data_IF_050892694271
#
_entry.id   IF_050892694271
#
_cell.length_a   1.000
_cell.length_b   1.000
_cell.length_c   1.000
_cell.angle_alpha   90.00
_cell.angle_beta   90.00
_cell.angle_gamma   90.00
#
_symmetry.space_group_name_H-M   'P 1'
#
loop_
_entity.id
_entity.type
_entity.pdbx_description
1 polymer ?
#
# COMPACT_ATOMS: atom_id res chain seq x y z
N UNK A 1 -8.97 -48.30 -12.81
CA UNK A 1 -8.59 -47.46 -11.78
C UNK A 1 -8.20 -45.95 -11.33
N UNK A 2 -9.00 -45.07 -11.55
CA UNK A 2 -8.65 -44.03 -11.45
C UNK A 2 -10.00 -42.82 -10.10
N UNK A 3 -8.86 -42.57 -9.29
CA UNK A 3 -10.17 -41.64 -8.03
C UNK A 3 -9.61 -40.06 -8.82
N UNK A 4 -10.79 -39.49 -9.35
CA UNK A 4 -10.68 -37.83 -8.58
C UNK A 4 -10.73 -37.87 -7.49
N UNK A 5 -9.52 -37.22 -7.07
CA UNK A 5 -9.59 -36.21 -5.92
C UNK A 5 -10.31 -35.12 -6.03
N UNK A 6 -11.08 -34.26 -5.00
CA UNK A 6 -11.64 -33.22 -4.89
C UNK A 6 -11.29 -31.92 -5.04
N UNK A 7 -11.32 -31.15 -5.88
CA UNK A 7 -10.73 -29.78 -5.55
C UNK A 7 -11.00 -29.02 -4.40
N UNK A 8 -10.01 -28.83 -3.21
CA UNK A 8 -10.57 -28.58 -2.29
C UNK A 8 -10.88 -26.89 -2.12
N UNK A 9 -11.69 -26.65 -1.97
CA UNK A 9 -12.84 -25.01 -2.15
C UNK A 9 -11.25 -24.22 -0.96
N UNK A 10 -10.91 -23.35 -1.88
CA UNK A 10 -9.82 -22.18 -0.78
C UNK A 10 -11.00 -21.53 -0.30
N UNK A 11 -11.53 -21.44 0.93
CA UNK A 11 -12.46 -20.74 1.46
C UNK A 11 -11.75 -19.22 1.68
N UNK A 12 -11.66 -18.44 0.20
CA UNK A 12 -11.88 -17.16 0.58
C UNK A 12 -12.38 -16.61 1.75
N UNK A 13 -11.87 -16.52 3.05
CA UNK A 13 -12.22 -15.66 4.28
C UNK A 13 -12.27 -14.33 3.52
N UNK A 14 -13.58 -13.54 3.16
CA UNK A 14 -14.12 -12.39 2.59
C UNK A 14 -13.44 -11.29 4.40
N UNK A 15 -12.43 -10.81 4.35
CA UNK A 15 -12.76 -10.22 5.56
C UNK A 15 -13.31 -8.71 5.22
N UNK A 16 -14.50 -8.81 5.58
CA UNK A 16 -15.05 -6.78 5.13
C UNK A 16 -14.99 -6.02 5.88
N UNK A 17 -13.91 -5.35 5.82
CA UNK A 17 -13.35 -4.18 6.77
C UNK A 17 -14.56 -3.07 5.59
N UNK A 18 -15.10 -2.63 7.09
CA UNK A 18 -16.03 -1.80 6.54
C UNK A 18 -14.92 -0.21 6.44
N UNK A 19 -15.16 0.24 4.92
CA UNK A 19 -14.22 1.42 5.23
C UNK A 19 -14.96 2.75 5.25
N UNK A 20 -14.59 3.66 5.74
CA UNK A 20 -15.13 4.80 6.15
C UNK A 20 -14.54 6.11 5.27
N UNK A 21 -15.24 7.13 4.89
CA UNK A 21 -14.53 7.89 3.58
C UNK A 21 -15.02 9.37 4.62
N UNK A 22 -14.43 9.91 5.07
CA UNK A 22 -14.00 11.13 5.85
C UNK A 22 -13.97 12.46 4.89
N UNK A 23 -14.10 13.81 5.27
CA UNK A 23 -14.07 15.07 4.71
C UNK A 23 -12.66 15.50 4.58
N UNK A 24 -11.89 15.98 4.02
CA UNK A 24 -10.54 16.46 3.83
C UNK A 24 -9.98 16.96 5.04
N UNK A 25 -8.99 16.20 5.31
CA UNK A 25 -7.93 16.90 7.05
C UNK A 25 -7.37 17.46 6.19
N UNK A 26 -6.75 18.51 7.17
CA UNK A 26 -5.56 19.80 6.83
C UNK A 26 -4.25 18.63 7.47
N UNK A 27 -4.58 17.94 8.57
CA UNK A 27 -3.22 17.13 8.82
C UNK A 27 -2.82 16.23 8.61
N UNK A 28 -3.12 15.58 7.04
CA UNK A 28 -3.01 14.90 5.91
C UNK A 28 -1.48 15.49 5.57
N UNK A 29 -1.10 16.60 5.59
CA UNK A 29 -0.72 16.59 4.96
C UNK A 29 0.81 16.91 5.83
N UNK A 30 0.52 17.13 7.27
CA UNK A 30 1.45 16.95 8.46
C UNK A 30 1.93 15.67 8.44
N UNK A 31 0.88 15.01 8.64
CA UNK A 31 0.90 13.71 8.71
C UNK A 31 2.02 12.91 7.80
N UNK A 32 1.73 13.39 6.34
CA UNK A 32 2.50 12.61 5.39
C UNK A 32 4.27 13.65 5.73
N UNK A 33 4.40 14.51 5.76
CA UNK A 33 5.47 15.06 6.21
C UNK A 33 6.74 13.95 7.77
N UNK A 34 5.53 14.06 8.13
CA UNK A 34 6.51 12.74 9.09
C UNK A 34 6.67 11.87 8.87
N UNK A 35 5.89 10.88 7.96
CA UNK A 35 6.09 9.62 7.40
C UNK A 35 7.13 9.93 6.39
N UNK A 36 7.20 10.83 5.86
CA UNK A 36 8.26 11.39 4.60
C UNK A 36 9.92 11.68 5.11
N UNK A 37 9.98 12.28 6.56
CA UNK A 37 11.13 12.38 7.81
C UNK A 37 11.49 11.04 7.96
N UNK A 38 10.99 10.26 7.93
CA UNK A 38 11.31 8.87 8.79
C UNK A 38 11.36 7.91 7.62
N UNK A 39 10.68 8.29 6.50
CA UNK A 39 11.43 7.08 4.95
C UNK A 39 12.58 7.92 4.44
N UNK A 40 13.17 8.72 4.84
CA UNK A 40 14.18 10.09 4.37
C UNK A 40 15.14 9.68 5.58
N UNK A 41 14.94 9.20 6.97
CA UNK A 41 15.78 8.97 7.46
C UNK A 41 16.31 7.81 7.57
N UNK A 42 15.58 6.54 6.98
CA UNK A 42 15.46 5.14 7.00
C UNK A 42 16.30 4.93 5.81
N UNK A 43 16.47 5.31 4.17
CA UNK A 43 16.44 5.09 3.23
C UNK A 43 17.50 5.77 2.74
N UNK A 44 17.89 7.20 2.97
CA UNK A 44 18.98 8.19 2.53
C UNK A 44 18.83 8.02 1.62
N UNK A 45 20.19 7.92 0.79
CA UNK A 45 20.77 7.94 -0.85
C UNK A 45 19.84 6.80 -1.35
N UNK A 46 19.63 6.05 -0.96
CA UNK A 46 18.55 4.93 -1.75
C UNK A 46 17.05 5.47 -1.70
N UNK A 47 16.29 6.61 -0.92
CA UNK A 47 15.37 6.73 -1.78
C UNK A 47 15.67 8.44 -2.88
N UNK A 48 15.46 8.67 -3.77
CA UNK A 48 16.01 9.53 -4.43
C UNK A 48 14.21 10.70 -4.52
N UNK A 49 13.44 10.17 -4.42
CA UNK A 49 12.52 10.97 -4.30
C UNK A 49 11.33 10.45 -3.57
N UNK A 50 10.61 11.56 -2.78
CA UNK A 50 9.36 10.53 -1.48
C UNK A 50 7.98 12.03 -2.05
N UNK A 51 7.03 10.84 -2.39
CA UNK A 51 6.15 12.07 -2.77
C UNK A 51 4.75 11.69 -1.97
N UNK A 52 3.55 12.46 -1.59
CA UNK A 52 2.40 12.24 -1.42
C UNK A 52 1.29 12.12 -2.53
N UNK A 53 1.31 10.77 -2.30
CA UNK A 53 0.18 10.19 -3.07
C UNK A 53 -1.62 10.04 -2.88
N UNK A 54 -2.33 9.43 -3.74
CA UNK A 54 -3.95 9.15 -3.30
C UNK A 54 -4.62 10.34 -2.52
N UNK A 55 -5.80 10.07 -2.61
CA UNK A 55 -6.53 11.31 -2.38
C UNK A 55 -6.89 11.57 -1.17
N UNK A 56 -5.55 11.32 -0.29
CA UNK A 56 -5.33 12.14 0.89
C UNK A 56 -4.00 13.47 0.97
N UNK A 57 -3.77 13.29 -0.68
CA UNK A 57 -3.04 14.42 -1.16
C UNK A 57 -3.13 15.37 -1.70
N UNK A 58 -4.59 15.39 -1.63
CA UNK A 58 -5.73 15.73 -2.82
C UNK A 58 -6.65 16.93 -1.30
N UNK A 59 -6.05 18.86 -1.40
CA UNK A 59 -6.93 19.81 -0.71
C UNK A 59 -8.40 19.53 -1.41
N UNK A 60 -9.35 19.04 -0.26
CA UNK A 60 -10.95 19.09 -0.37
C UNK A 60 -11.41 17.85 -0.84
N UNK A 61 -10.43 17.05 -1.11
CA UNK A 61 -11.20 15.55 -1.47
C UNK A 61 -11.26 14.80 -0.53
N UNK A 62 -12.59 13.89 -0.11
CA UNK A 62 -12.63 13.17 0.57
C UNK A 62 -12.50 11.85 0.44
N UNK A 63 -11.73 10.92 1.45
CA UNK A 63 -10.99 9.91 1.36
C UNK A 63 -10.84 8.74 2.66
N UNK A 64 -10.31 7.73 2.79
CA UNK A 64 -10.40 7.02 3.55
C UNK A 64 -8.92 7.84 4.41
N UNK A 65 -8.91 7.53 5.80
CA UNK A 65 -7.88 8.13 6.47
C UNK A 65 -6.67 7.02 6.40
N UNK A 66 -5.95 7.39 5.25
CA UNK A 66 -4.65 6.98 5.29
C UNK A 66 -3.67 7.48 4.32
N UNK A 67 -2.80 7.83 4.62
CA UNK A 67 -1.68 8.08 3.67
C UNK A 67 -0.96 7.24 2.84
N UNK A 68 -0.79 7.83 1.58
CA UNK A 68 -0.18 7.03 0.46
C UNK A 68 1.24 7.41 0.09
N UNK A 69 2.17 6.69 0.61
CA UNK A 69 3.68 7.61 -0.26
C UNK A 69 4.22 6.48 -1.03
N UNK A 70 4.48 7.17 -2.23
CA UNK A 70 5.46 6.72 -3.36
C UNK A 70 6.76 7.05 -3.16
N UNK A 71 8.00 6.31 -2.98
CA UNK A 71 9.55 6.48 -3.15
C UNK A 71 9.82 5.64 -4.57
N UNK A 72 10.16 6.64 -4.80
CA UNK A 72 11.42 6.72 -6.31
C UNK A 72 12.66 6.07 -5.70
N UNK A 73 13.05 5.23 -5.94
CA UNK A 73 14.34 4.20 -6.16
C UNK A 73 15.30 4.65 -7.08
N UNK A 74 16.21 4.37 -7.19
CA UNK A 74 17.03 3.94 -8.05
C UNK A 74 17.06 2.17 -9.07
N UNK A 75 17.34 1.74 -7.87
CA UNK A 75 16.78 0.20 -8.08
C UNK A 75 16.46 -0.31 -7.12
N UNK A 76 15.45 -1.23 -7.09
CA UNK A 76 14.35 -2.04 -6.12
C UNK A 76 14.89 -3.30 -5.62
N UNK A 77 15.56 -3.43 -4.91
CA UNK A 77 16.44 -4.45 -4.70
C UNK A 77 15.71 -4.79 -3.28
N UNK A 78 17.10 -5.94 -2.55
CA UNK A 78 16.93 -6.57 -0.97
C UNK A 78 17.34 -5.28 0.31
N UNK A 79 18.28 -4.14 -0.21
CA UNK A 79 18.49 -3.26 0.88
C UNK A 79 17.18 -1.72 0.82
N UNK A 80 16.82 -2.19 -0.01
CA UNK A 80 15.74 -1.08 0.31
C UNK A 80 14.32 -1.59 1.11
N UNK A 81 14.22 -3.27 0.85
CA UNK A 81 12.85 -3.95 2.11
C UNK A 81 13.40 -3.87 3.03
N UNK A 82 14.74 -4.37 3.43
CA UNK A 82 15.18 -4.65 4.57
C UNK A 82 15.57 -3.07 5.06
N UNK A 83 15.77 -2.08 5.05
CA UNK A 83 15.95 -0.75 5.30
C UNK A 83 14.43 -0.01 5.61
N UNK A 84 13.49 -0.51 5.13
CA UNK A 84 12.21 0.03 5.22
C UNK A 84 11.85 -1.07 6.52
N UNK A 85 12.10 -2.37 6.45
CA UNK A 85 11.19 -3.55 7.66
C UNK A 85 12.56 -2.93 9.03
N UNK A 86 13.67 -2.44 8.96
CA UNK A 86 14.11 -1.94 10.11
C UNK A 86 13.57 -0.61 10.61
N UNK A 87 13.09 0.41 9.92
CA UNK A 87 12.43 1.14 9.98
C UNK A 87 11.43 0.96 10.49
N UNK A 88 10.51 -0.37 10.50
CA UNK A 88 9.18 -0.58 10.73
C UNK A 88 7.97 -0.66 10.14
N UNK A 89 8.35 -0.65 8.70
CA UNK A 89 7.13 -0.96 7.62
C UNK A 89 7.53 -2.38 7.49
N UNK A 90 6.23 -2.91 7.21
CA UNK A 90 5.49 -4.20 7.01
C UNK A 90 5.43 -4.79 5.62
N UNK A 91 6.91 -5.32 4.92
CA UNK A 91 6.45 -5.65 3.36
C UNK A 91 5.14 -6.37 3.51
N UNK A 92 4.11 -6.45 2.70
CA UNK A 92 3.33 -6.97 1.93
C UNK A 92 3.45 -7.15 0.36
N UNK A 93 3.41 -8.52 0.18
CA UNK A 93 3.47 -9.51 -1.13
C UNK A 93 2.29 -8.53 -1.57
N UNK A 94 2.72 -8.21 -2.46
CA UNK A 94 1.65 -7.57 -3.77
C UNK A 94 0.20 -8.75 -4.10
N UNK A 95 -0.69 -8.92 -3.30
CA UNK A 95 -1.94 -9.67 -3.74
C UNK A 95 -2.88 -8.25 -3.91
N UNK A 96 -3.08 -8.71 -5.14
CA UNK A 96 -3.86 -7.88 -6.23
C UNK A 96 -3.80 -6.35 -6.34
N UNK A 97 -4.10 -6.57 -7.93
CA UNK A 97 -4.03 -4.76 -8.28
C UNK A 97 -5.62 -4.38 -8.46
N UNK A 98 -6.24 -3.46 -8.15
CA UNK A 98 -7.66 -3.12 -8.03
C UNK A 98 -8.37 -3.41 -9.48
N UNK A 99 -9.05 -4.35 -8.64
CA UNK A 99 -9.59 -4.76 -10.26
C UNK A 99 -11.30 -3.87 -9.83
N UNK A 100 -11.57 -2.81 -11.08
CA UNK A 100 -12.48 -2.35 -10.93
C UNK A 100 -13.43 -3.24 -11.02
N UNK A 101 -14.39 -2.77 -10.82
CA UNK A 101 -16.22 -3.15 -10.70
C UNK A 101 -16.49 -4.00 -11.90
N UNK A 102 -16.14 -4.95 -11.83
CA UNK A 102 -17.45 -5.95 -12.97
C UNK A 102 -16.06 -6.51 -13.88
N UNK A 103 -15.21 -6.51 -13.83
CA UNK A 103 -13.42 -7.59 -14.01
C UNK A 103 -13.28 -8.77 -13.50
N UNK A 104 -13.60 -9.86 -14.09
CA UNK A 104 -12.75 -10.87 -12.89
C UNK A 104 -11.16 -11.05 -13.38
N UNK A 105 -10.51 -12.01 -12.70
CA UNK A 105 -9.09 -11.92 -13.25
C UNK A 105 -9.60 -13.52 -14.11
N UNK A 106 -9.59 -13.03 -15.36
CA UNK A 106 -9.19 -14.00 -16.52
C UNK A 106 -8.10 -13.85 -17.01
N UNK A 107 -7.02 -14.68 -16.53
CA UNK A 107 -5.77 -15.12 -16.82
C UNK A 107 -4.15 -14.60 -15.82
#
# INVERSE_FOLDING_TARGET
>A
MWTSSPITSLKCSSITETVTIIAHQARWADEFEAVAARLDAALGSLALRIDHIGSTSVPGLAAKDVIDVQITAAELDESVSQSLSDAGFALKPFNRDHLPPGFDDVG
#
